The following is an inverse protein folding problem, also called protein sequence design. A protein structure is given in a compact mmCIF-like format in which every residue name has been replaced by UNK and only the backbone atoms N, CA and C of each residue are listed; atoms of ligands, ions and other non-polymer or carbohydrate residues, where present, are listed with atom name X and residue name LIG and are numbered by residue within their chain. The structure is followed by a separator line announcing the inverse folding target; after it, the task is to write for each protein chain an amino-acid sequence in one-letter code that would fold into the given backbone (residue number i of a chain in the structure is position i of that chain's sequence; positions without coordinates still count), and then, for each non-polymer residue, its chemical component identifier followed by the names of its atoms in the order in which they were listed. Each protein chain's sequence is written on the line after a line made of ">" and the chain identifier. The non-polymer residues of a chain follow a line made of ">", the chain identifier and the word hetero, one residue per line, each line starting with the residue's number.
data_IF_261009215154
#
_entry.id   IF_261009215154
#
_cell.length_a   1.000
_cell.length_b   1.000
_cell.length_c   1.000
_cell.angle_alpha   90.00
_cell.angle_beta   90.00
_cell.angle_gamma   90.00
#
_symmetry.space_group_name_H-M   'P 1'
#
loop_
_entity.id
_entity.type
_entity.pdbx_description
1 polymer ?
#
# COMPACT_ATOMS: atom_id res chain seq x y z
N UNK A 1 -11.58 -4.07 19.26
CA UNK A 1 -12.97 -4.63 19.84
C UNK A 1 -13.20 -6.39 18.66
N UNK A 2 -13.24 -6.92 18.97
CA UNK A 2 -13.60 -8.29 18.15
C UNK A 2 -14.59 -8.60 17.38
N UNK A 3 -15.39 -7.96 16.39
CA UNK A 3 -16.21 -7.80 15.71
C UNK A 3 -16.97 -9.22 15.62
N UNK A 4 -18.06 -9.22 16.35
CA UNK A 4 -19.31 -10.98 16.37
C UNK A 4 -18.92 -11.33 14.95
N UNK A 5 -18.65 -12.26 15.12
CA UNK A 5 -17.99 -13.41 13.33
C UNK A 5 -19.14 -13.29 12.26
N UNK A 6 -20.64 -13.30 13.00
CA UNK A 6 -21.75 -13.42 12.14
C UNK A 6 -21.67 -11.40 11.54
N UNK A 7 -21.50 -10.61 11.98
CA UNK A 7 -21.40 -8.96 11.80
C UNK A 7 -20.24 -9.57 10.49
N UNK A 8 -19.31 -9.72 10.99
CA UNK A 8 -18.00 -9.96 10.40
C UNK A 8 -18.64 -10.25 8.58
N UNK A 9 -19.15 -11.74 9.35
CA UNK A 9 -19.51 -12.60 8.15
C UNK A 9 -20.59 -11.99 7.04
N UNK A 10 -21.39 -11.51 7.36
CA UNK A 10 -22.67 -10.46 6.65
C UNK A 10 -21.71 -9.84 6.14
N UNK A 11 -20.85 -8.50 6.61
CA UNK A 11 -20.67 -7.88 6.04
C UNK A 11 -19.42 -8.08 4.34
N UNK A 12 -18.51 -8.86 4.95
CA UNK A 12 -17.95 -9.75 3.86
C UNK A 12 -18.65 -10.21 2.80
N UNK A 13 -19.94 -10.69 2.74
CA UNK A 13 -20.98 -10.98 1.82
C UNK A 13 -21.43 -9.80 0.80
N UNK A 14 -22.29 -9.09 1.71
CA UNK A 14 -22.88 -7.81 1.54
C UNK A 14 -21.73 -6.13 1.37
N UNK A 15 -20.44 -6.40 1.68
CA UNK A 15 -19.93 -4.95 1.30
C UNK A 15 -18.74 -5.46 0.91
N UNK A 16 -18.35 -4.56 -0.45
CA UNK A 16 -17.00 -4.67 -1.25
C UNK A 16 -16.02 -3.67 -0.94
N UNK A 17 -16.57 -2.66 0.29
CA UNK A 17 -15.31 -1.59 0.88
C UNK A 17 -14.72 -2.04 2.02
N UNK A 18 -15.13 -3.06 2.64
CA UNK A 18 -14.94 -3.45 3.99
C UNK A 18 -13.47 -4.90 3.73
N UNK A 19 -12.68 -4.80 2.56
CA UNK A 19 -11.65 -5.55 2.25
C UNK A 19 -12.06 -6.94 1.17
N UNK A 20 -11.12 -8.37 1.41
CA UNK A 20 -11.71 -9.35 0.64
C UNK A 20 -13.52 -9.75 0.83
N UNK A 21 -14.13 -10.00 -0.32
CA UNK A 21 -15.39 -10.30 -0.40
C UNK A 21 -15.14 -11.72 -0.52
N UNK A 22 -16.10 -12.13 0.45
CA UNK A 22 -16.73 -13.78 0.18
C UNK A 22 -16.65 -14.67 -1.17
N UNK A 23 -17.01 -13.78 -2.33
CA UNK A 23 -16.94 -14.26 -3.90
C UNK A 23 -15.38 -14.19 -3.97
N UNK A 24 -14.66 -13.19 -3.61
CA UNK A 24 -13.06 -13.27 -3.76
C UNK A 24 -12.59 -14.26 -3.26
N UNK A 25 -12.76 -14.70 -1.96
CA UNK A 25 -12.00 -15.62 -1.49
C UNK A 25 -12.43 -17.35 -1.89
N UNK A 26 -13.57 -17.27 -2.15
CA UNK A 26 -13.85 -18.77 -3.11
C UNK A 26 -13.45 -18.56 -4.40
N UNK A 27 -13.52 -17.62 -5.07
CA UNK A 27 -12.84 -17.87 -6.50
C UNK A 27 -11.02 -17.87 -6.63
N UNK A 28 -10.63 -17.59 -5.41
CA UNK A 28 -8.85 -17.32 -5.07
C UNK A 28 -8.59 -18.80 -4.39
N UNK A 29 -9.43 -19.12 -3.68
CA UNK A 29 -9.34 -20.86 -3.11
C UNK A 29 -9.31 -21.94 -4.02
N UNK A 30 -10.27 -21.53 -5.51
CA UNK A 30 -11.04 -22.28 -6.46
C UNK A 30 -9.34 -22.09 -7.58
N UNK A 31 -9.12 -21.27 -7.97
CA UNK A 31 -8.32 -20.96 -9.62
C UNK A 31 -7.33 -20.45 -8.65
N UNK A 32 -6.81 -19.78 -7.61
CA UNK A 32 -5.86 -19.44 -7.15
C UNK A 32 -4.78 -20.13 -6.61
N UNK A 33 -3.25 -20.07 -6.74
CA UNK A 33 -2.07 -20.60 -6.15
C UNK A 33 -1.38 -19.69 -5.17
N UNK A 34 -1.12 -19.73 -4.19
CA UNK A 34 -0.74 -19.10 -3.13
C UNK A 34 0.42 -18.89 -3.39
N UNK A 35 1.61 -17.21 -3.74
CA UNK A 35 2.54 -17.25 -4.19
C UNK A 35 3.59 -16.67 -3.22
N UNK A 36 3.16 -15.77 -2.15
CA UNK A 36 3.97 -15.19 -1.48
C UNK A 36 3.00 -14.14 -0.49
N UNK A 37 3.92 -13.62 0.86
CA UNK A 37 3.25 -12.59 1.05
C UNK A 37 4.06 -11.54 0.87
N UNK A 38 3.53 -10.79 2.06
CA UNK A 38 4.59 -9.21 2.28
C UNK A 38 5.00 -8.66 3.73
N UNK A 39 5.69 -8.15 3.90
CA UNK A 39 5.79 -7.71 5.60
C UNK A 39 5.02 -7.16 6.22
N UNK A 40 3.73 -6.67 5.67
CA UNK A 40 2.38 -6.15 6.25
C UNK A 40 1.55 -7.14 6.11
N UNK A 41 1.52 -8.65 5.94
CA UNK A 41 0.74 -9.43 5.89
C UNK A 41 -0.14 -9.76 4.59
N UNK A 42 -0.06 -8.95 3.44
CA UNK A 42 -0.51 -9.54 2.47
C UNK A 42 -0.19 -10.45 1.93
N UNK A 43 -1.09 -11.08 1.37
CA UNK A 43 -0.95 -12.11 0.38
C UNK A 43 -0.96 -12.46 -0.77
N UNK A 44 -0.06 -12.84 -1.48
CA UNK A 44 -0.27 -12.98 -2.81
C UNK A 44 -0.42 -14.60 -3.93
N UNK A 45 -1.87 -13.91 -4.57
CA UNK A 45 -2.03 -15.62 -5.60
C UNK A 45 -1.99 -15.04 -7.09
N UNK A 46 -1.33 -15.92 -7.70
CA UNK A 46 -1.20 -16.44 -9.27
C UNK A 46 -2.82 -17.19 -9.39
N UNK A 47 -3.60 -17.10 -10.88
CA UNK A 47 -4.17 -17.77 -10.85
C UNK A 47 -3.56 -18.92 -12.29
N UNK A 48 -4.00 -20.34 -11.66
CA UNK A 48 -3.69 -21.32 -11.96
C UNK A 48 -3.67 -21.44 -14.02
N UNK A 49 -4.35 -20.90 -14.62
CA UNK A 49 -4.96 -20.92 -15.64
C UNK A 49 -5.35 -19.64 -16.50
N UNK A 50 -4.92 -18.59 -15.92
CA UNK A 50 -5.11 -17.38 -16.70
C UNK A 50 -3.44 -16.40 -15.83
N UNK A 51 -3.28 -15.51 -16.91
CA UNK A 51 -2.08 -14.70 -15.92
C UNK A 51 -2.47 -13.29 -15.11
N UNK A 52 -3.90 -13.77 -14.60
CA UNK A 52 -4.32 -12.89 -13.40
C UNK A 52 -3.48 -13.17 -12.23
N UNK A 53 -3.37 -11.95 -11.27
CA UNK A 53 -2.41 -12.39 -9.85
C UNK A 53 -3.39 -11.33 -9.19
N UNK A 54 -3.58 -11.48 -7.76
CA UNK A 54 -4.30 -11.64 -6.46
C UNK A 54 -4.07 -11.10 -5.47
N UNK A 55 -4.32 -10.23 -4.90
CA UNK A 55 -4.23 -10.31 -3.37
C UNK A 55 -5.41 -9.70 -2.31
N UNK A 56 -4.47 -10.46 -1.52
CA UNK A 56 -5.38 -10.22 -0.17
C UNK A 56 -5.37 -9.67 0.81
N UNK A 57 -5.72 -8.21 0.87
CA UNK A 57 -5.08 -7.59 2.33
C UNK A 57 -4.85 -8.03 3.85
N UNK A 58 -4.44 -7.68 4.51
CA UNK A 58 -4.13 -8.14 5.63
C UNK A 58 -4.74 -6.99 6.70
N UNK A 59 -6.57 -6.91 5.95
CA UNK A 59 -6.97 -5.40 7.11
C UNK A 59 -7.64 -4.56 5.85
N UNK A 60 -8.04 -3.53 6.35
CA UNK A 60 -8.67 -2.73 5.07
C UNK A 60 -8.19 -2.77 3.26
N UNK A 61 -8.71 -3.33 2.68
CA UNK A 61 -8.10 -3.00 1.21
C UNK A 61 -7.57 -1.57 1.09
N UNK A 62 -6.17 -1.41 1.25
CA UNK A 62 -5.66 0.02 0.61
C UNK A 62 -4.54 -0.73 0.04
N UNK A 63 -4.41 -0.07 -1.48
CA UNK A 63 -3.33 -0.71 -2.14
C UNK A 63 -1.71 0.24 -2.25
N UNK A 64 -2.10 1.46 -1.13
CA UNK A 64 -0.58 1.48 -0.79
C UNK A 64 0.41 1.05 0.39
N UNK A 65 -0.41 0.21 0.97
CA UNK A 65 0.14 -1.26 1.86
C UNK A 65 1.03 -1.70 1.03
N UNK A 66 0.68 -2.40 -0.64
CA UNK A 66 1.72 -3.25 -1.15
C UNK A 66 3.25 -2.40 -1.66
N UNK A 67 4.05 -2.86 -0.79
CA UNK A 67 5.49 -2.61 -1.26
C UNK A 67 6.01 -2.90 -2.85
N UNK A 68 7.09 -2.46 -2.87
CA UNK A 68 6.90 -1.90 -4.52
C UNK A 68 7.53 -3.10 -5.12
N UNK A 69 7.90 -4.08 -4.47
CA UNK A 69 8.30 -5.24 -5.24
C UNK A 69 7.14 -6.12 -5.55
N UNK A 70 6.16 -6.07 -5.03
CA UNK A 70 4.89 -6.60 -4.74
C UNK A 70 3.76 -5.81 -5.74
N UNK A 71 3.97 -4.48 -5.76
CA UNK A 71 3.87 -3.86 -7.25
C UNK A 71 4.08 -4.07 -8.20
N UNK A 72 5.33 -3.97 -8.71
CA UNK A 72 5.64 -4.16 -9.49
C UNK A 72 5.22 -5.79 -10.46
N UNK A 73 5.18 -7.02 -9.35
CA UNK A 73 4.78 -8.39 -10.20
C UNK A 73 3.35 -7.62 -9.57
N UNK A 74 2.45 -7.57 -9.62
CA UNK A 74 1.04 -7.21 -9.68
C UNK A 74 0.75 -6.56 -10.84
N UNK A 75 1.77 -5.46 -11.10
CA UNK A 75 1.68 -5.40 -12.79
C UNK A 75 2.15 -5.86 -13.92
N UNK A 76 2.71 -6.94 -13.66
CA UNK A 76 3.41 -7.67 -14.74
C UNK A 76 4.41 -6.84 -15.25
N UNK A 77 5.14 -6.24 -14.23
CA UNK A 77 6.37 -5.36 -14.63
C UNK A 77 7.53 -6.66 -14.82
N UNK A 78 7.36 -7.04 -13.62
CA UNK A 78 8.29 -8.55 -13.06
C UNK A 78 7.61 -10.21 -13.14
N UNK A 79 7.98 -10.89 -13.65
CA UNK A 79 7.44 -12.28 -13.49
C UNK A 79 8.36 -13.14 -12.04
N UNK A 80 9.19 -12.21 -11.59
CA UNK A 80 10.37 -12.59 -10.78
C UNK A 80 9.58 -12.41 -9.10
N UNK A 81 8.74 -13.11 -8.46
CA UNK A 81 8.17 -13.31 -7.16
C UNK A 81 9.34 -12.27 -6.25
N UNK A 82 8.84 -11.09 -5.98
CA UNK A 82 10.15 -10.35 -4.22
C UNK A 82 10.63 -10.93 -4.45
N UNK A 83 10.14 -12.49 -2.85
CA UNK A 83 10.67 -13.16 -2.08
C UNK A 83 11.88 -14.35 -3.02
N UNK A 84 11.53 -14.40 -4.43
CA UNK A 84 13.18 -15.01 -4.93
C UNK A 84 13.54 -13.90 -5.39
N UNK A 85 13.42 -12.91 -5.93
CA UNK A 85 14.28 -11.63 -6.25
C UNK A 85 15.50 -11.56 -5.98
N UNK A 86 16.69 -11.66 -6.03
CA UNK A 86 18.08 -10.89 -5.68
C UNK A 86 18.13 -9.04 -5.68
N UNK A 87 17.44 -8.53 -5.24
CA UNK A 87 17.35 -7.22 -5.28
C UNK A 87 18.02 -6.92 -3.92
N UNK A 88 19.22 -5.95 -4.03
CA UNK A 88 19.88 -5.53 -2.83
C UNK A 88 19.49 -4.10 -2.63
N UNK A 89 18.30 -3.79 -1.38
CA UNK A 89 18.22 -2.34 -1.28
C UNK A 89 19.81 -1.76 -1.29
N UNK A 90 18.77 -0.36 -1.73
CA UNK A 90 20.21 1.01 -1.57
C UNK A 90 20.62 0.92 -0.61
N UNK A 91 21.64 2.05 0.06
CA UNK A 91 22.24 2.60 1.47
C UNK A 91 20.85 3.86 1.44
N UNK A 92 20.72 4.32 0.59
CA UNK A 92 19.12 5.54 0.51
C UNK A 92 18.03 5.36 0.37
N UNK A 93 17.50 3.78 0.28
CA UNK A 93 15.99 2.86 0.36
C UNK A 93 15.65 3.33 1.89
N UNK A 94 14.39 3.50 1.86
CA UNK A 94 13.99 3.78 2.90
C UNK A 94 12.88 2.33 2.90
N UNK A 95 12.40 1.67 4.28
CA UNK A 95 11.08 0.73 4.46
C UNK A 95 9.69 1.34 3.96
N UNK A 96 9.52 0.63 3.15
CA UNK A 96 7.97 0.99 2.71
C UNK A 96 7.37 1.60 4.02
N UNK A 97 6.46 2.57 3.35
CA UNK A 97 5.26 2.91 4.18
C UNK A 97 4.22 2.87 3.73
N UNK A 98 3.11 3.03 4.06
CA UNK A 98 1.36 2.53 3.72
C UNK A 98 0.96 4.64 3.59
N UNK A 99 0.34 4.66 2.75
CA UNK A 99 -0.25 6.02 2.29
C UNK A 99 -0.95 6.49 3.66
N UNK A 100 -0.02 7.65 4.44
CA UNK A 100 -0.38 8.24 6.28
C UNK A 100 -1.26 10.13 5.78
N UNK A 101 -2.14 10.26 4.46
CA UNK A 101 -2.88 10.88 4.43
C UNK A 101 -4.20 10.38 5.49
N UNK A 102 -4.38 11.99 6.15
CA UNK A 102 -5.37 11.91 6.72
C UNK A 102 -5.45 11.18 8.28
N UNK A 103 -4.42 10.51 8.51
CA UNK A 103 -4.11 10.03 9.53
C UNK A 103 -2.91 10.95 10.47
N UNK A 104 -2.79 11.30 11.87
CA UNK A 104 -2.10 12.14 12.63
C UNK A 104 -0.41 11.90 11.94
N UNK A 105 -0.13 11.06 11.17
CA UNK A 105 1.38 10.40 10.61
C UNK A 105 1.49 11.26 9.50
N UNK A 106 0.46 11.92 8.83
CA UNK A 106 0.66 12.46 7.44
C UNK A 106 1.64 13.63 7.85
N UNK A 107 2.33 13.97 6.70
CA UNK A 107 3.56 14.75 6.59
C UNK A 107 2.71 16.18 6.20
N UNK A 108 2.76 17.17 7.10
CA UNK A 108 2.91 18.34 7.10
C UNK A 108 3.96 19.64 6.98
N UNK A 109 3.94 20.40 5.96
CA UNK A 109 5.16 21.08 5.78
C UNK A 109 4.58 22.72 7.32
N UNK A 110 6.13 23.23 7.35
CA UNK A 110 6.59 23.92 8.39
C UNK A 110 5.42 25.05 8.40
N UNK A 111 5.10 25.68 7.08
CA UNK A 111 4.34 26.10 6.83
C UNK A 111 2.73 26.24 6.77
N UNK A 112 2.53 25.31 6.98
CA UNK A 112 0.97 24.43 7.29
C UNK A 112 0.38 24.88 8.50
N UNK A 113 -0.99 25.56 8.39
CA UNK A 113 -2.01 25.75 9.55
C UNK A 113 -2.04 24.99 11.03
N UNK A 114 -1.90 24.10 10.06
CA UNK A 114 -2.09 22.59 11.01
C UNK A 114 -0.25 22.15 11.41
N UNK A 115 0.09 23.20 11.59
CA UNK A 115 1.46 22.63 12.26
C UNK A 115 2.04 24.21 12.81
N UNK A 116 2.96 24.82 12.55
CA UNK A 116 3.46 26.26 13.62
C UNK A 116 2.98 27.02 12.47
N UNK A 117 2.84 27.04 11.18
CA UNK A 117 2.04 28.26 10.49
C UNK A 117 2.62 29.08 10.06
N UNK A 118 4.12 29.01 10.67
CA UNK A 118 5.56 29.55 9.48
C UNK A 118 6.31 29.00 8.92
N UNK A 119 6.41 29.76 8.06
CA UNK A 119 7.33 29.58 6.85
C UNK A 119 9.01 29.39 7.16
N UNK A 120 9.84 28.20 7.06
CA UNK A 120 11.34 28.48 7.67
C UNK A 120 11.85 29.39 6.46
N UNK A 121 12.70 29.85 7.02
CA UNK A 121 13.48 30.95 5.96
C UNK A 121 14.44 29.90 5.01
N UNK A 122 14.23 30.39 3.71
CA UNK A 122 14.63 29.41 2.52
C UNK A 122 15.86 30.23 2.15
N UNK A 123 17.08 29.55 2.00
CA UNK A 123 18.32 30.04 0.97
C UNK A 123 17.80 29.90 -0.15
N UNK A 124 17.83 31.27 -0.53
CA UNK A 124 17.73 31.56 -2.54
C UNK A 124 16.29 32.26 -2.55
N UNK A 125 15.88 32.59 -1.39
CA UNK A 125 14.69 33.87 -1.68
C UNK A 125 15.01 34.80 -2.18
N UNK A 126 14.15 35.14 -3.15
CA UNK A 126 14.46 36.40 -3.99
C UNK A 126 14.94 37.59 -3.23
N UNK A 127 16.01 38.35 -3.25
CA UNK A 127 16.48 39.71 -3.11
C UNK A 127 16.52 40.34 -4.64
N UNK A 128 15.88 41.37 -4.35
CA UNK A 128 15.36 42.72 -5.29
C UNK A 128 16.68 43.04 -5.70
N UNK A 129 16.60 43.10 -7.01
CA UNK A 129 17.53 43.73 -7.39
C UNK A 129 17.45 44.96 -6.99
N UNK A 130 18.83 46.02 -6.93
CA UNK A 130 18.57 47.30 -6.97
C UNK A 130 19.22 48.17 -7.96
N UNK A 131 19.24 49.25 -8.47
CA UNK A 131 20.28 49.85 -9.20
C UNK A 131 21.20 50.44 -8.62
N UNK A 132 22.53 50.76 -8.34
CA UNK A 132 23.72 50.99 -8.67
C UNK A 132 23.72 52.98 -8.81
#
# INVERSE_FOLDING_TARGET
>A
MAKSGIKQFLTEIFSWWSGNTWGTRLWIRRFGEYVGSDEFGNKYYQDRKADRRYVTYNGPADASTIGSGWHGWMHHRTDVVPTQADYQARSWEKPHEANLTGTAGAYRPDGSLLNKGERPRVTGDYDAWSPE
#
